data_IF_503901433195
#
_entry.id   IF_503901433195
#
_cell.length_a   1.000
_cell.length_b   1.000
_cell.length_c   1.000
_cell.angle_alpha   90.00
_cell.angle_beta   90.00
_cell.angle_gamma   90.00
#
_symmetry.space_group_name_H-M   'P 1'
#
loop_
_entity.id
_entity.type
_entity.pdbx_description
1 polymer ?
#
# COMPACT_ATOMS: atom_id res chain seq x y z
N UNK A 1 98.79 -245.66 -26.56
CA UNK A 1 98.85 -245.34 -27.67
C UNK A 1 97.51 -246.54 -28.63
N UNK A 2 96.17 -245.60 -28.69
CA UNK A 2 96.07 -244.64 -29.54
C UNK A 2 94.55 -243.95 -29.53
N UNK A 3 95.11 -242.60 -29.22
CA UNK A 3 94.17 -241.11 -29.68
C UNK A 3 92.82 -241.64 -29.32
N UNK A 4 92.55 -240.44 -28.66
CA UNK A 4 91.09 -239.89 -28.25
C UNK A 4 89.69 -240.53 -28.66
N UNK A 5 90.07 -242.36 -28.48
CA UNK A 5 89.12 -242.85 -27.56
C UNK A 5 89.61 -242.41 -26.55
N UNK A 6 90.38 -242.11 -25.44
CA UNK A 6 89.96 -241.92 -23.94
C UNK A 6 89.24 -240.61 -23.68
N UNK A 7 88.82 -239.45 -24.19
CA UNK A 7 87.78 -238.72 -24.00
C UNK A 7 86.36 -239.14 -24.57
N UNK A 8 86.38 -239.88 -25.54
CA UNK A 8 84.56 -240.24 -25.62
C UNK A 8 84.28 -241.52 -24.62
N UNK A 9 85.48 -242.33 -24.24
CA UNK A 9 85.29 -243.06 -23.13
C UNK A 9 85.08 -242.34 -21.70
N UNK A 10 85.86 -241.59 -21.25
CA UNK A 10 85.51 -240.65 -20.35
C UNK A 10 84.44 -239.68 -20.63
N UNK A 11 83.73 -239.44 -21.75
CA UNK A 11 82.51 -238.89 -21.81
C UNK A 11 81.50 -239.73 -21.27
N UNK A 12 81.65 -241.10 -22.07
CA UNK A 12 80.00 -241.87 -22.13
C UNK A 12 80.63 -242.40 -20.57
N UNK A 13 81.67 -242.58 -20.36
CA UNK A 13 81.74 -243.13 -18.53
C UNK A 13 80.87 -241.75 -17.59
N UNK A 14 81.42 -240.48 -17.62
CA UNK A 14 80.54 -239.65 -17.08
C UNK A 14 79.27 -239.47 -17.71
N UNK A 15 78.57 -240.12 -18.38
CA UNK A 15 77.00 -240.19 -18.72
C UNK A 15 76.37 -241.71 -17.90
N UNK A 16 77.07 -242.35 -17.78
CA UNK A 16 76.96 -244.02 -17.19
C UNK A 16 76.66 -243.58 -15.61
N UNK A 17 78.01 -242.89 -15.21
CA UNK A 17 78.33 -242.44 -13.86
C UNK A 17 78.34 -241.03 -13.54
N UNK A 18 76.96 -241.08 -12.53
CA UNK A 18 76.85 -240.09 -12.21
C UNK A 18 77.80 -238.91 -11.20
N UNK A 19 77.79 -240.03 -10.46
CA UNK A 19 79.40 -239.59 -9.80
C UNK A 19 80.25 -238.72 -10.01
N UNK A 20 81.03 -239.19 -11.37
CA UNK A 20 81.86 -238.59 -12.23
C UNK A 20 81.34 -237.25 -12.79
N UNK A 21 80.96 -237.03 -12.97
CA UNK A 21 79.83 -235.70 -13.94
C UNK A 21 80.43 -234.97 -12.82
N UNK A 22 79.72 -235.18 -11.64
CA UNK A 22 80.07 -233.89 -10.23
C UNK A 22 81.32 -234.01 -9.85
N UNK A 23 82.02 -234.94 -9.93
CA UNK A 23 83.37 -234.08 -9.43
C UNK A 23 83.76 -233.29 -10.85
N UNK A 24 84.25 -233.90 -12.03
CA UNK A 24 84.64 -232.93 -12.97
C UNK A 24 83.91 -231.50 -12.56
N UNK A 25 82.81 -231.57 -12.50
CA UNK A 25 82.15 -230.29 -12.49
C UNK A 25 82.64 -229.47 -11.20
N UNK A 26 82.83 -229.98 -10.42
CA UNK A 26 83.66 -229.10 -9.22
C UNK A 26 84.59 -228.78 -9.29
N UNK A 27 85.69 -229.57 -10.14
CA UNK A 27 87.03 -229.27 -10.60
C UNK A 27 87.11 -228.03 -11.65
N UNK A 28 86.09 -228.09 -12.61
CA UNK A 28 86.37 -226.95 -13.60
C UNK A 28 85.28 -225.61 -13.31
N UNK A 29 84.18 -226.04 -12.86
CA UNK A 29 83.20 -224.92 -12.79
C UNK A 29 83.15 -224.64 -11.07
N UNK A 30 84.61 -223.89 -10.38
CA UNK A 30 84.48 -222.71 -9.53
C UNK A 30 83.23 -222.37 -9.15
N UNK A 31 82.37 -222.52 -8.05
CA UNK A 31 81.42 -221.68 -7.68
C UNK A 31 81.32 -220.52 -8.14
N UNK A 32 82.21 -219.50 -7.84
CA UNK A 32 82.54 -218.44 -8.30
C UNK A 32 81.84 -218.24 -9.92
N UNK A 33 82.60 -219.48 -10.65
CA UNK A 33 81.97 -219.00 -12.24
C UNK A 33 80.00 -219.78 -12.40
N UNK A 34 79.76 -220.66 -11.51
CA UNK A 34 78.21 -220.41 -11.88
C UNK A 34 77.47 -219.42 -11.08
N UNK A 35 78.08 -218.56 -10.03
CA UNK A 35 77.27 -217.60 -9.71
C UNK A 35 77.24 -216.30 -10.69
N UNK A 36 78.09 -216.43 -11.60
CA UNK A 36 78.66 -215.52 -12.74
C UNK A 36 77.33 -214.85 -13.29
N UNK A 37 76.48 -215.45 -13.74
CA UNK A 37 75.10 -215.40 -14.48
C UNK A 37 74.44 -214.48 -13.54
N UNK A 38 74.41 -215.04 -12.29
CA UNK A 38 73.56 -214.08 -10.69
C UNK A 38 74.14 -213.09 -10.55
N UNK A 39 75.77 -212.67 -10.88
CA UNK A 39 75.96 -211.34 -10.50
C UNK A 39 76.15 -210.23 -11.81
N UNK A 40 76.06 -211.18 -12.75
CA UNK A 40 75.99 -210.38 -14.36
C UNK A 40 74.60 -209.75 -14.37
N UNK A 41 73.67 -210.50 -13.82
CA UNK A 41 71.98 -209.98 -13.60
C UNK A 41 71.76 -209.06 -12.20
N UNK A 42 72.55 -209.34 -11.36
CA UNK A 42 72.91 -208.45 -10.50
C UNK A 42 73.22 -206.82 -10.78
N UNK A 43 74.28 -207.02 -11.38
CA UNK A 43 74.54 -205.75 -12.31
C UNK A 43 74.06 -205.02 -12.86
N UNK A 44 73.18 -205.83 -14.02
CA UNK A 44 72.17 -205.45 -14.84
C UNK A 44 71.32 -205.00 -14.34
N UNK A 45 70.87 -205.19 -13.57
CA UNK A 45 69.66 -204.55 -12.13
C UNK A 45 69.90 -203.34 -11.92
N UNK A 46 71.50 -202.46 -11.09
CA UNK A 46 72.25 -201.99 -10.63
C UNK A 46 72.18 -200.88 -11.91
N UNK A 47 72.55 -201.48 -12.88
CA UNK A 47 73.06 -200.32 -14.14
C UNK A 47 72.07 -199.68 -14.40
N UNK A 48 70.33 -200.43 -14.10
CA UNK A 48 69.52 -200.31 -14.95
C UNK A 48 68.82 -199.18 -13.86
N UNK A 49 68.99 -199.76 -12.58
CA UNK A 49 68.81 -198.63 -11.69
C UNK A 49 69.16 -197.33 -11.57
N UNK A 50 70.41 -197.12 -11.91
CA UNK A 50 71.08 -196.43 -12.02
C UNK A 50 71.01 -195.43 -13.31
N UNK A 51 70.50 -196.30 -14.33
CA UNK A 51 70.05 -195.62 -15.62
C UNK A 51 68.28 -194.83 -15.12
N UNK A 52 67.73 -195.40 -14.41
CA UNK A 52 66.26 -194.51 -13.53
C UNK A 52 66.61 -193.65 -12.98
N UNK A 53 67.54 -194.02 -12.13
CA UNK A 53 68.44 -192.78 -11.37
C UNK A 53 68.38 -191.43 -11.96
N UNK A 54 69.64 -191.71 -13.21
CA UNK A 54 70.34 -190.66 -14.15
C UNK A 54 69.13 -189.82 -15.00
N UNK A 55 68.18 -190.68 -15.23
CA UNK A 55 66.45 -189.75 -16.51
C UNK A 55 65.81 -189.29 -15.09
N UNK A 56 65.79 -189.99 -13.96
CA UNK A 56 65.16 -188.85 -12.84
C UNK A 56 65.74 -187.58 -12.51
N UNK A 57 67.23 -187.82 -12.31
CA UNK A 57 67.86 -186.38 -12.22
C UNK A 57 68.14 -185.29 -13.02
N UNK A 58 68.60 -186.15 -14.62
CA UNK A 58 67.96 -185.09 -15.76
C UNK A 58 66.46 -184.40 -16.08
N UNK A 59 65.40 -185.52 -15.55
CA UNK A 59 64.10 -185.05 -15.32
C UNK A 59 63.85 -183.71 -14.01
N UNK A 60 64.62 -184.42 -13.41
CA UNK A 60 64.52 -182.74 -12.53
C UNK A 60 65.59 -181.36 -12.75
N UNK A 61 66.69 -181.95 -13.43
CA UNK A 61 67.43 -180.56 -14.04
C UNK A 61 66.48 -179.55 -14.98
N UNK A 62 66.08 -180.70 -16.13
CA UNK A 62 65.28 -180.03 -16.85
C UNK A 62 63.91 -179.29 -16.18
N UNK A 63 63.06 -180.14 -14.99
CA UNK A 63 62.44 -178.93 -14.12
C UNK A 63 62.90 -178.08 -13.58
N UNK A 64 63.95 -177.82 -13.33
CA UNK A 64 64.51 -176.81 -12.80
C UNK A 64 65.10 -175.66 -13.47
N UNK A 65 65.51 -176.39 -14.59
CA UNK A 65 66.39 -175.11 -15.66
C UNK A 65 64.76 -174.75 -16.18
N UNK A 66 63.59 -175.40 -16.60
CA UNK A 66 62.24 -174.61 -16.84
C UNK A 66 61.94 -173.74 -15.31
N UNK A 67 62.05 -173.69 -14.33
CA UNK A 67 61.83 -173.08 -13.60
C UNK A 67 62.65 -171.92 -13.06
N UNK A 68 63.61 -172.20 -13.54
CA UNK A 68 64.77 -170.80 -13.49
C UNK A 68 64.51 -170.50 -14.61
N UNK A 69 63.88 -170.52 -15.81
CA UNK A 69 63.61 -169.55 -17.40
C UNK A 69 62.31 -168.94 -16.71
N UNK A 70 61.74 -169.93 -16.02
CA UNK A 70 60.14 -169.20 -15.83
C UNK A 70 60.07 -168.35 -14.60
N UNK A 71 61.26 -168.37 -13.61
CA UNK A 71 61.52 -166.85 -12.69
C UNK A 71 62.45 -165.62 -13.02
N UNK A 72 63.15 -166.51 -13.88
CA UNK A 72 64.10 -165.10 -14.97
C UNK A 72 62.83 -164.49 -16.14
N UNK A 73 61.87 -164.90 -16.41
CA UNK A 73 60.81 -164.56 -17.01
C UNK A 73 59.77 -163.55 -15.90
N UNK A 74 59.76 -163.79 -15.25
CA UNK A 74 59.05 -163.40 -14.18
C UNK A 74 59.53 -161.90 -13.85
N UNK A 75 60.76 -161.98 -13.42
CA UNK A 75 61.70 -161.33 -13.09
C UNK A 75 62.15 -159.89 -13.91
N UNK A 76 62.58 -160.38 -15.41
CA UNK A 76 61.99 -159.59 -16.43
C UNK A 76 61.02 -159.04 -16.47
N UNK A 77 59.63 -159.25 -16.33
CA UNK A 77 58.61 -158.89 -16.48
C UNK A 77 58.33 -157.73 -15.00
N UNK A 78 58.92 -157.93 -13.97
CA UNK A 78 58.78 -157.20 -12.54
C UNK A 78 59.72 -155.92 -13.13
N UNK A 79 60.73 -155.97 -13.51
CA UNK A 79 61.43 -154.88 -13.71
C UNK A 79 61.00 -154.22 -15.03
N UNK A 80 59.96 -154.65 -15.94
CA UNK A 80 59.81 -153.82 -16.95
C UNK A 80 58.76 -152.95 -16.60
N UNK A 81 57.68 -154.06 -15.40
CA UNK A 81 56.16 -153.06 -14.92
C UNK A 81 57.05 -152.12 -13.96
N UNK A 82 58.15 -152.46 -12.97
CA UNK A 82 58.96 -151.40 -12.35
C UNK A 82 59.38 -150.26 -13.05
N UNK A 83 59.93 -149.94 -13.83
CA UNK A 83 60.79 -149.18 -15.52
C UNK A 83 59.18 -148.31 -15.64
N UNK A 84 57.93 -149.10 -16.12
CA UNK A 84 56.33 -148.63 -16.23
C UNK A 84 56.17 -147.84 -14.98
N UNK A 85 56.30 -147.75 -13.72
CA UNK A 85 55.76 -146.98 -12.69
C UNK A 85 56.97 -146.12 -12.31
N UNK A 86 57.75 -146.25 -12.39
CA UNK A 86 58.75 -145.14 -12.28
C UNK A 86 59.03 -144.33 -13.24
N UNK A 87 58.97 -144.20 -14.55
CA UNK A 87 58.27 -143.41 -15.69
C UNK A 87 56.83 -142.92 -15.11
N UNK A 88 55.87 -143.53 -14.81
CA UNK A 88 54.46 -142.64 -14.66
C UNK A 88 54.58 -142.20 -13.30
N UNK A 89 55.62 -142.39 -12.63
CA UNK A 89 55.67 -141.62 -11.04
C UNK A 89 56.23 -140.24 -11.27
N UNK A 90 57.36 -140.14 -12.33
CA UNK A 90 57.76 -139.18 -13.31
C UNK A 90 57.36 -138.19 -13.98
N UNK A 91 56.59 -138.97 -14.62
CA UNK A 91 55.35 -137.89 -15.74
C UNK A 91 54.27 -137.64 -14.58
N UNK A 92 53.76 -138.38 -13.81
CA UNK A 92 53.38 -137.72 -12.19
C UNK A 92 53.74 -136.37 -11.33
N UNK A 93 55.24 -136.32 -11.62
CA UNK A 93 55.99 -135.25 -10.90
C UNK A 93 56.10 -134.19 -11.63
N UNK A 94 56.60 -134.26 -13.02
CA UNK A 94 56.06 -133.32 -14.09
C UNK A 94 54.77 -132.68 -14.11
N UNK A 95 53.42 -133.53 -14.28
CA UNK A 95 52.03 -132.80 -14.33
C UNK A 95 51.85 -132.21 -12.94
N UNK A 96 52.88 -132.46 -11.47
CA UNK A 96 52.39 -131.82 -10.59
C UNK A 96 52.98 -130.48 -10.46
N UNK A 97 54.51 -130.33 -10.56
CA UNK A 97 55.20 -129.42 -10.73
C UNK A 97 54.66 -128.37 -11.78
N UNK A 98 53.93 -128.91 -12.86
CA UNK A 98 53.29 -127.65 -13.94
C UNK A 98 52.63 -127.44 -12.94
N UNK A 99 51.21 -128.08 -12.77
CA UNK A 99 50.10 -127.69 -11.41
C UNK A 99 50.14 -126.72 -10.75
N UNK A 100 51.52 -127.03 -9.71
CA UNK A 100 52.15 -126.08 -8.90
C UNK A 100 52.26 -124.84 -9.62
N UNK A 101 53.29 -124.46 -10.41
CA UNK A 101 53.52 -123.68 -11.54
C UNK A 101 52.29 -122.82 -12.04
N UNK A 102 51.19 -122.96 -12.48
CA UNK A 102 49.96 -122.63 -12.46
C UNK A 102 49.27 -122.01 -11.59
N UNK A 103 49.30 -123.02 -10.46
CA UNK A 103 48.80 -122.18 -9.65
C UNK A 103 49.40 -121.08 -9.07
N UNK A 104 50.93 -121.10 -8.54
CA UNK A 104 51.33 -119.74 -8.28
C UNK A 104 51.54 -118.79 -9.21
N UNK A 105 51.41 -119.20 -10.40
CA UNK A 105 51.08 -117.51 -11.03
C UNK A 105 49.42 -117.11 -11.37
N UNK A 106 48.66 -117.95 -10.78
CA UNK A 106 47.38 -117.58 -10.48
C UNK A 106 47.31 -116.91 -9.43
N UNK A 107 47.78 -117.25 -8.37
CA UNK A 107 47.89 -116.30 -6.84
C UNK A 107 48.59 -115.42 -7.20
N UNK A 108 49.66 -114.97 -7.80
CA UNK A 108 50.74 -113.46 -8.30
C UNK A 108 49.64 -113.02 -8.94
N UNK A 109 48.57 -113.53 -10.05
CA UNK A 109 47.22 -112.48 -10.89
C UNK A 109 46.75 -112.14 -10.22
N UNK A 110 46.13 -112.89 -9.22
CA UNK A 110 45.22 -112.73 -8.06
C UNK A 110 45.89 -111.60 -7.53
N UNK A 111 46.71 -111.50 -6.46
CA UNK A 111 47.61 -110.80 -6.12
C UNK A 111 47.46 -109.06 -7.00
N UNK A 112 48.03 -109.30 -7.91
CA UNK A 112 47.99 -108.03 -8.80
C UNK A 112 47.04 -107.55 -9.46
N UNK A 113 45.53 -108.21 -9.53
CA UNK A 113 44.47 -107.76 -9.72
C UNK A 113 43.74 -107.06 -8.41
N UNK A 114 43.92 -108.24 -7.03
CA UNK A 114 43.40 -107.55 -5.19
C UNK A 114 44.30 -105.69 -5.27
N UNK A 115 45.50 -105.49 -5.59
CA UNK A 115 46.39 -104.39 -5.61
C UNK A 115 45.59 -103.11 -6.41
N UNK A 116 45.42 -103.73 -7.77
CA UNK A 116 45.02 -102.89 -8.87
C UNK A 116 42.97 -102.19 -8.64
N UNK A 117 42.45 -103.23 -7.81
CA UNK A 117 41.33 -103.11 -7.34
C UNK A 117 41.46 -101.99 -5.84
N UNK A 118 42.51 -102.28 -4.88
CA UNK A 118 42.86 -101.07 -3.91
C UNK A 118 42.97 -99.72 -4.84
N UNK A 119 43.61 -99.91 -5.93
CA UNK A 119 44.90 -99.04 -6.23
C UNK A 119 42.96 -98.17 -7.12
N UNK A 120 42.24 -98.22 -7.42
CA UNK A 120 41.61 -97.92 -8.53
C UNK A 120 39.99 -97.44 -6.70
N UNK A 121 40.07 -97.97 -5.94
CA UNK A 121 39.10 -97.85 -4.23
C UNK A 121 39.57 -96.37 -4.13
N UNK A 122 41.33 -96.30 -3.92
CA UNK A 122 41.73 -95.12 -3.61
C UNK A 122 41.58 -94.10 -4.96
N UNK A 123 41.33 -94.09 -6.01
CA UNK A 123 41.54 -93.28 -7.18
C UNK A 123 39.96 -92.94 -6.54
N UNK A 124 39.00 -93.41 -6.49
CA UNK A 124 37.70 -93.17 -6.44
C UNK A 124 37.12 -92.03 -5.14
N UNK A 125 37.61 -92.87 -4.25
CA UNK A 125 37.52 -92.09 -2.71
C UNK A 125 38.11 -90.39 -3.20
N UNK A 126 39.62 -90.64 -3.95
CA UNK A 126 40.28 -89.08 -4.33
C UNK A 126 38.96 -87.96 -4.66
N UNK A 127 38.64 -89.04 -5.68
CA UNK A 127 37.33 -88.52 -6.96
C UNK A 127 36.62 -87.94 -5.84
N UNK A 128 35.73 -88.68 -5.10
CA UNK A 128 34.60 -87.99 -4.37
C UNK A 128 34.84 -87.12 -3.43
N UNK A 129 35.82 -87.31 -3.00
CA UNK A 129 36.25 -86.36 -2.01
C UNK A 129 36.58 -84.52 -2.54
N UNK A 130 37.29 -84.51 -3.93
CA UNK A 130 37.45 -83.43 -4.87
C UNK A 130 36.11 -83.22 -5.53
N UNK A 131 34.77 -84.08 -5.62
CA UNK A 131 33.66 -83.55 -6.23
C UNK A 131 32.86 -82.72 -5.15
N UNK A 132 33.29 -84.04 -3.89
CA UNK A 132 32.66 -83.27 -2.63
C UNK A 132 32.96 -81.50 -2.04
N UNK A 133 34.07 -81.89 -2.60
CA UNK A 133 35.27 -79.98 -1.81
C UNK A 133 34.49 -79.10 -3.19
N UNK A 134 34.57 -79.28 -4.59
CA UNK A 134 33.89 -78.75 -5.34
C UNK A 134 32.36 -78.31 -5.49
N UNK A 135 31.38 -78.87 -4.88
CA UNK A 135 30.03 -78.81 -4.28
C UNK A 135 29.86 -77.76 -3.29
N UNK A 136 30.73 -77.89 -2.61
CA UNK A 136 31.23 -77.22 -1.24
C UNK A 136 31.69 -75.65 -1.27
N UNK A 137 32.74 -75.67 -2.58
CA UNK A 137 33.04 -74.54 -3.09
C UNK A 137 32.20 -73.77 -4.21
N UNK A 138 31.41 -74.48 -4.54
CA UNK A 138 30.14 -74.12 -5.17
C UNK A 138 29.13 -73.32 -4.52
N UNK A 139 28.53 -73.93 -3.72
CA UNK A 139 27.60 -73.25 -2.36
C UNK A 139 28.40 -71.93 -1.71
N UNK A 140 29.63 -71.82 -1.26
CA UNK A 140 30.47 -70.98 -0.78
C UNK A 140 30.18 -69.44 -2.07
N UNK A 141 30.56 -69.52 -3.51
CA UNK A 141 30.76 -69.19 -4.48
C UNK A 141 28.91 -68.70 -4.55
N UNK A 142 28.13 -69.25 -4.33
CA UNK A 142 26.31 -69.15 -4.86
C UNK A 142 25.96 -67.93 -3.62
N UNK A 143 26.70 -68.58 -2.41
CA UNK A 143 26.37 -67.41 -0.99
C UNK A 143 27.28 -66.61 -0.98
N UNK A 144 27.64 -66.41 -1.64
CA UNK A 144 28.56 -64.89 -2.21
C UNK A 144 28.13 -63.96 -3.03
N UNK A 145 27.58 -64.70 -3.93
CA UNK A 145 26.85 -64.17 -4.97
C UNK A 145 25.61 -63.53 -4.55
N UNK A 146 24.53 -64.55 -3.93
CA UNK A 146 23.70 -63.64 -2.83
C UNK A 146 23.67 -62.50 -2.11
N UNK A 147 25.15 -62.61 -1.63
CA UNK A 147 25.24 -61.59 -0.51
C UNK A 147 25.23 -60.05 -1.29
N UNK A 148 26.69 -60.44 -2.35
CA UNK A 148 26.80 -59.18 -3.16
C UNK A 148 25.73 -58.43 -4.00
N UNK A 149 24.47 -59.71 -4.21
CA UNK A 149 23.60 -59.23 -5.07
C UNK A 149 22.63 -57.87 -3.66
N UNK A 150 22.26 -58.73 -2.25
CA UNK A 150 21.38 -57.92 -1.30
C UNK A 150 22.27 -56.68 -0.84
N UNK A 151 23.93 -56.43 -1.33
CA UNK A 151 24.27 -55.81 -1.09
C UNK A 151 24.37 -54.51 -2.03
N UNK A 152 24.03 -55.17 -3.16
CA UNK A 152 24.18 -54.40 -4.29
C UNK A 152 22.47 -53.62 -4.28
N UNK A 153 21.11 -54.45 -4.16
CA UNK A 153 19.94 -53.98 -3.77
C UNK A 153 20.37 -53.05 -2.68
N UNK A 154 20.67 -53.18 -1.36
CA UNK A 154 20.82 -51.95 -0.50
C UNK A 154 21.26 -50.70 -1.00
N UNK A 155 22.57 -50.78 -1.27
CA UNK A 155 23.01 -49.66 -2.23
C UNK A 155 22.32 -49.10 -2.98
N UNK A 156 21.90 -49.38 -4.00
CA UNK A 156 20.41 -49.26 -4.79
C UNK A 156 19.45 -48.51 -4.17
N UNK A 157 19.17 -49.18 -2.61
CA UNK A 157 18.02 -48.28 -2.14
C UNK A 157 18.31 -46.81 -0.89
N UNK A 158 19.60 -47.09 -0.94
CA UNK A 158 20.22 -45.95 -0.72
C UNK A 158 20.64 -44.69 -1.18
N UNK A 159 21.27 -44.92 -2.31
CA UNK A 159 20.93 -43.88 -3.83
C UNK A 159 19.73 -43.67 -3.66
N UNK A 160 18.30 -44.35 -4.12
CA UNK A 160 17.09 -43.97 -4.36
C UNK A 160 16.78 -42.61 -3.37
N UNK A 161 17.17 -42.99 -1.99
CA UNK A 161 16.87 -42.16 -0.72
C UNK A 161 17.56 -41.02 -0.87
N UNK A 162 18.77 -41.03 -1.09
CA UNK A 162 19.48 -39.69 -1.47
C UNK A 162 19.10 -38.51 -2.26
N UNK A 163 18.94 -39.67 -3.50
CA UNK A 163 18.13 -38.68 -4.68
C UNK A 163 17.00 -38.20 -3.97
N UNK A 164 15.90 -38.63 -3.46
CA UNK A 164 14.71 -38.01 -2.88
C UNK A 164 15.26 -37.02 -1.75
N UNK A 165 16.24 -37.47 -0.61
CA UNK A 165 16.66 -36.01 0.11
C UNK A 165 17.10 -34.70 -0.85
N UNK A 166 18.20 -35.01 -1.99
CA UNK A 166 18.18 -33.61 -2.66
C UNK A 166 17.10 -32.93 -3.04
N UNK A 167 16.10 -33.83 -4.20
CA UNK A 167 15.11 -33.28 -4.52
C UNK A 167 14.15 -32.17 -3.53
N UNK A 168 13.63 -33.06 -1.71
CA UNK A 168 13.65 -32.30 -1.25
C UNK A 168 14.02 -30.78 -0.53
N UNK A 169 15.66 -30.84 -0.62
CA UNK A 169 16.46 -30.23 -0.15
C UNK A 169 16.43 -28.72 -1.32
N UNK A 170 16.29 -29.06 -2.43
CA UNK A 170 15.92 -28.38 -4.15
C UNK A 170 14.60 -27.33 -3.37
N UNK A 171 13.37 -28.72 -3.59
CA UNK A 171 12.72 -27.37 -3.39
C UNK A 171 12.14 -26.28 -2.26
N UNK A 172 12.87 -27.06 -0.86
CA UNK A 172 13.15 -26.19 0.23
C UNK A 172 13.80 -24.70 -0.09
N UNK A 173 14.92 -24.83 -1.04
CA UNK A 173 15.82 -23.94 -1.68
C UNK A 173 15.03 -22.77 -2.51
N UNK A 174 14.18 -23.34 -3.50
CA UNK A 174 13.23 -22.55 -4.28
C UNK A 174 11.81 -21.78 -3.38
N UNK A 175 11.29 -22.59 -2.34
CA UNK A 175 10.74 -22.10 -1.21
C UNK A 175 11.05 -20.93 -0.93
N UNK A 176 12.56 -21.03 -0.04
CA UNK A 176 12.99 -19.61 0.21
C UNK A 176 13.47 -18.87 -0.56
N UNK A 177 14.10 -19.06 -1.77
CA UNK A 177 14.42 -18.38 -2.70
C UNK A 177 12.95 -17.07 -2.81
N UNK A 178 11.79 -17.77 -3.41
CA UNK A 178 10.61 -16.95 -3.30
C UNK A 178 9.97 -16.42 -2.08
N UNK A 179 10.33 -17.18 -1.08
CA UNK A 179 10.12 -16.11 0.35
C UNK A 179 10.98 -14.92 0.36
N UNK A 180 12.38 -15.20 -0.01
CA UNK A 180 13.01 -13.63 -0.22
C UNK A 180 12.56 -13.03 -1.30
N UNK A 181 12.24 -12.80 -2.07
CA UNK A 181 11.52 -12.22 -3.27
C UNK A 181 10.37 -11.54 -2.67
N UNK A 182 9.27 -12.22 -1.80
CA UNK A 182 8.54 -11.42 -1.68
C UNK A 182 8.96 -10.85 -0.13
N UNK A 183 9.68 -10.90 0.62
CA UNK A 183 10.10 -9.89 1.45
C UNK A 183 11.07 -8.43 0.57
N UNK A 184 11.36 -8.83 0.04
CA UNK A 184 12.44 -7.87 -1.34
C UNK A 184 10.78 -6.50 -1.74
N UNK A 185 10.20 -7.42 -2.05
CA UNK A 185 8.82 -6.75 -2.65
C UNK A 185 8.26 -5.55 -1.61
N UNK A 186 8.28 -6.29 -0.12
CA UNK A 186 7.83 -6.18 0.44
C UNK A 186 8.35 -4.51 1.81
N UNK A 187 9.80 -4.89 1.46
CA UNK A 187 10.88 -3.90 2.14
C UNK A 187 10.57 -2.89 0.72
N UNK A 188 10.78 -2.71 -0.38
CA UNK A 188 10.24 -1.98 -1.58
C UNK A 188 9.09 -1.44 -1.68
N UNK A 189 7.89 -1.96 -1.23
CA UNK A 189 6.34 -0.99 -0.64
C UNK A 189 6.85 -0.20 0.45
N UNK A 190 7.40 -1.07 1.60
CA UNK A 190 7.35 0.11 2.75
C UNK A 190 8.43 1.43 2.60
N UNK A 191 9.08 1.22 1.56
CA UNK A 191 10.57 2.27 1.31
C UNK A 191 9.57 3.36 0.74
N UNK A 192 8.69 2.91 -0.54
CA UNK A 192 7.77 4.10 -1.51
C UNK A 192 6.83 4.67 -0.54
N UNK A 193 5.77 4.00 0.49
CA UNK A 193 4.71 4.23 1.22
C UNK A 193 5.98 5.20 1.98
N UNK A 194 6.82 4.78 2.64
CA UNK A 194 7.70 5.88 3.61
C UNK A 194 7.76 7.16 2.50
N UNK A 195 8.53 7.18 1.49
CA UNK A 195 8.73 8.38 0.85
C UNK A 195 7.37 9.29 0.21
N UNK A 196 6.69 8.57 0.22
CA UNK A 196 5.18 9.48 0.05
C UNK A 196 4.61 9.92 1.31
N UNK A 197 5.04 9.48 2.03
CA UNK A 197 4.60 9.85 3.77
C UNK A 197 5.11 11.31 4.21
N UNK A 198 7.01 10.81 3.66
CA UNK A 198 7.59 11.87 3.87
C UNK A 198 7.50 13.05 2.56
N UNK A 199 6.83 13.03 2.01
CA UNK A 199 6.51 14.18 0.82
C UNK A 199 5.55 14.58 1.13
N UNK A 200 4.34 13.93 2.03
CA UNK A 200 2.99 14.79 2.04
C UNK A 200 3.59 15.56 3.72
N UNK A 201 4.55 15.25 4.30
CA UNK A 201 4.81 16.26 5.96
C UNK A 201 5.48 17.53 5.28
N UNK A 202 6.25 17.43 4.16
CA UNK A 202 7.00 18.59 3.61
C UNK A 202 5.75 19.39 2.82
N UNK A 203 4.75 18.63 2.01
CA UNK A 203 3.54 19.57 1.47
C UNK A 203 2.74 20.13 3.03
N UNK A 204 2.45 19.17 4.13
CA UNK A 204 1.84 19.90 5.07
C UNK A 204 2.54 21.35 5.86
N UNK A 205 3.83 21.16 5.90
CA UNK A 205 4.84 21.98 6.49
C UNK A 205 4.74 23.24 5.70
N UNK A 206 4.96 22.86 4.21
CA UNK A 206 4.91 23.74 3.50
C UNK A 206 3.43 24.85 3.54
N UNK A 207 2.18 24.15 3.52
CA UNK A 207 1.39 24.51 3.81
C UNK A 207 0.58 25.78 5.30
N UNK A 208 1.22 24.67 5.94
CA UNK A 208 1.53 25.83 7.59
C UNK A 208 2.20 27.11 7.35
N UNK A 209 3.71 27.13 6.93
CA UNK A 209 4.35 27.90 6.42
C UNK A 209 3.50 29.62 5.87
N UNK A 210 2.59 28.68 4.78
CA UNK A 210 1.91 29.85 4.01
C UNK A 210 0.82 30.69 4.77
N UNK A 211 -0.03 29.56 5.46
CA UNK A 211 -0.91 29.85 6.43
C UNK A 211 -0.42 30.83 7.17
N UNK A 212 0.87 30.40 7.92
CA UNK A 212 1.53 31.77 8.88
C UNK A 212 1.51 32.79 8.41
N UNK A 213 2.42 33.30 6.92
CA UNK A 213 2.37 34.20 6.28
C UNK A 213 1.29 34.85 5.81
N UNK A 214 0.24 34.47 5.25
CA UNK A 214 -1.61 34.66 5.55
C UNK A 214 -1.87 35.58 6.50
N UNK A 215 -1.98 34.80 7.72
CA UNK A 215 -2.41 35.29 9.27
C UNK A 215 -1.39 36.66 9.58
N UNK A 216 0.28 36.94 9.49
CA UNK A 216 0.71 37.61 9.74
C UNK A 216 0.37 39.20 8.45
N UNK A 217 -0.04 39.11 6.82
CA UNK A 217 -0.72 39.88 6.78
C UNK A 217 -2.09 40.75 7.14
N UNK A 218 -3.12 39.56 6.99
CA UNK A 218 -4.13 39.86 7.84
C UNK A 218 -3.92 40.60 9.04
N UNK A 219 -2.98 40.32 9.99
CA UNK A 219 -2.73 41.21 11.31
C UNK A 219 -2.09 42.51 10.67
N UNK A 220 -1.72 42.34 10.22
CA UNK A 220 -0.55 43.94 9.40
C UNK A 220 -1.74 44.63 8.63
N UNK A 221 -2.50 43.82 8.31
CA UNK A 221 -3.71 44.81 6.87
C UNK A 221 -5.12 44.88 8.27
N UNK A 222 -5.03 44.19 9.56
CA UNK A 222 -5.81 45.02 10.60
C UNK A 222 -5.86 46.04 11.27
N UNK A 223 -4.22 45.84 11.71
CA UNK A 223 -2.97 47.32 11.94
C UNK A 223 -3.76 48.39 11.63
N UNK A 224 -3.64 48.07 9.98
CA UNK A 224 -3.40 49.31 9.25
C UNK A 224 -4.98 49.92 9.04
N UNK A 225 -6.04 49.05 9.29
CA UNK A 225 -7.27 49.72 9.70
C UNK A 225 -7.64 49.77 10.93
N UNK A 226 -7.17 49.93 11.77
CA UNK A 226 -7.04 50.16 12.99
C UNK A 226 -6.87 51.88 13.24
N UNK A 227 -5.59 51.97 12.72
CA UNK A 227 -4.68 53.08 12.44
C UNK A 227 -5.30 54.06 11.28
N UNK A 228 -6.18 53.54 10.74
CA UNK A 228 -6.75 54.33 9.69
C UNK A 228 -8.10 55.00 10.34
N UNK A 229 -8.75 53.86 11.30
CA UNK A 229 -10.08 54.56 12.02
C UNK A 229 -9.87 55.17 13.09
N UNK A 230 -8.60 55.40 13.47
CA UNK A 230 -8.28 56.17 14.70
C UNK A 230 -8.07 57.19 13.84
N UNK A 231 -7.32 57.58 12.68
CA UNK A 231 -7.00 59.17 12.12
C UNK A 231 -8.57 59.44 11.21
N UNK A 232 -9.65 58.82 11.10
CA UNK A 232 -10.86 58.94 10.95
C UNK A 232 -11.60 59.98 12.16
N UNK A 233 -11.79 59.27 13.27
CA UNK A 233 -12.17 59.31 14.26
C UNK A 233 -11.35 60.51 14.92
N UNK A 234 -10.23 60.97 14.42
CA UNK A 234 -9.43 62.03 14.74
C UNK A 234 -10.40 63.19 14.31
N UNK A 235 -10.06 62.95 12.78
CA UNK A 235 -10.33 63.54 11.80
C UNK A 235 -11.86 64.08 11.68
N UNK A 236 -13.00 63.44 12.21
CA UNK A 236 -14.33 63.59 12.51
C UNK A 236 -14.17 64.53 13.79
N UNK A 237 -13.54 64.33 14.92
CA UNK A 237 -13.33 65.13 16.09
C UNK A 237 -13.08 66.59 15.56
N UNK A 238 -11.80 66.88 14.86
CA UNK A 238 -11.56 67.88 14.14
C UNK A 238 -12.55 69.00 13.32
N UNK A 239 -13.37 68.10 12.60
CA UNK A 239 -14.79 68.63 11.63
C UNK A 239 -15.90 69.10 12.55
N UNK A 240 -16.00 67.88 13.50
CA UNK A 240 -16.96 68.78 15.08
C UNK A 240 -16.23 69.96 15.19
N UNK A 241 -15.32 69.89 16.03
CA UNK A 241 -14.91 71.12 16.97
C UNK A 241 -14.62 72.65 15.44
N UNK A 242 -14.73 72.12 14.58
CA UNK A 242 -14.99 73.19 13.26
C UNK A 242 -16.35 73.93 13.28
N UNK A 243 -16.92 72.69 13.09
CA UNK A 243 -18.69 73.21 12.75
C UNK A 243 -18.81 74.08 14.60
N UNK A 244 -18.55 73.13 15.11
CA UNK A 244 -18.69 73.99 16.83
C UNK A 244 -17.93 75.77 16.62
N UNK A 245 -16.83 75.90 16.26
CA UNK A 245 -16.62 77.06 15.49
C UNK A 245 -17.41 78.02 15.55
N UNK A 246 -17.79 77.07 14.04
CA UNK A 246 -19.02 78.01 13.03
C UNK A 246 -19.69 77.97 13.41
N UNK A 247 -20.45 77.31 14.40
CA UNK A 247 -21.89 77.79 14.82
C UNK A 247 -22.19 79.05 15.95
N UNK A 248 -20.67 79.28 16.28
CA UNK A 248 -20.58 80.32 17.13
C UNK A 248 -20.82 82.01 16.39
N UNK A 249 -19.80 81.57 15.11
CA UNK A 249 -19.52 82.63 14.45
C UNK A 249 -20.72 83.04 13.57
N UNK A 250 -21.81 82.35 13.40
CA UNK A 250 -22.87 82.45 12.79
C UNK A 250 -23.43 82.71 13.91
N UNK A 251 -23.80 82.28 15.19
CA UNK A 251 -24.21 83.28 16.32
C UNK A 251 -23.80 84.69 16.24
N UNK A 252 -22.95 84.92 16.65
CA UNK A 252 -22.08 85.89 16.56
C UNK A 252 -22.89 87.11 14.97
N UNK A 253 -22.85 86.25 14.08
CA UNK A 253 -23.41 87.38 13.00
C UNK A 253 -24.70 87.83 12.63
N UNK A 254 -25.53 86.74 13.56
CA UNK A 254 -27.08 86.75 13.81
C UNK A 254 -27.55 88.13 14.83
N UNK A 255 -26.33 88.05 16.02
CA UNK A 255 -26.53 88.91 16.81
C UNK A 255 -26.19 90.46 16.02
N UNK A 256 -25.07 90.39 15.29
CA UNK A 256 -24.76 91.85 15.01
C UNK A 256 -25.35 92.34 13.97
N UNK A 257 -26.28 91.01 12.92
CA UNK A 257 -27.09 91.96 12.19
C UNK A 257 -28.77 91.91 12.67
N UNK A 258 -28.62 91.84 13.75
CA UNK A 258 -29.67 92.34 14.59
C UNK A 258 -29.73 93.52 15.15
N UNK A 259 -28.58 93.81 15.95
CA UNK A 259 -28.10 95.02 16.18
C UNK A 259 -28.36 96.30 15.42
N UNK A 260 -27.92 95.64 14.37
CA UNK A 260 -27.98 96.96 12.63
C UNK A 260 -29.32 96.81 12.62
N UNK A 261 -29.97 95.73 12.46
CA UNK A 261 -31.76 96.25 12.12
C UNK A 261 -32.11 96.94 12.95
N UNK A 262 -32.25 97.17 14.58
CA UNK A 262 -32.34 98.03 15.19
C UNK A 262 -32.04 99.49 15.43
N UNK A 263 -30.50 99.63 14.32
CA UNK A 263 -30.46 100.69 14.45
C UNK A 263 -31.12 101.48 13.12
N UNK A 264 -31.02 100.97 11.89
CA UNK A 264 -31.72 101.51 11.06
C UNK A 264 -33.20 102.06 11.41
N UNK A 265 -34.01 100.82 12.48
CA UNK A 265 -35.25 101.53 12.82
C UNK A 265 -35.29 102.66 13.49
N UNK A 266 -34.06 102.68 14.68
CA UNK A 266 -33.90 104.31 15.11
C UNK A 266 -33.48 105.67 14.11
N UNK A 267 -32.80 105.00 13.06
CA UNK A 267 -32.76 106.05 11.98
C UNK A 267 -34.28 106.70 11.55
N UNK A 268 -34.66 105.56 10.84
CA UNK A 268 -36.24 106.07 10.46
C UNK A 268 -37.02 106.57 11.18
N UNK A 269 -37.15 106.47 12.57
CA UNK A 269 -37.50 107.17 13.69
C UNK A 269 -37.05 108.53 13.76
N UNK A 270 -35.99 108.69 13.48
CA UNK A 270 -35.26 110.36 13.47
C UNK A 270 -35.70 111.25 12.74
N UNK A 271 -36.03 110.46 11.65
CA UNK A 271 -35.95 110.80 10.14
C UNK A 271 -37.58 111.50 10.45
N UNK A 272 -38.69 110.99 10.47
CA UNK A 272 -39.61 111.49 10.33
C UNK A 272 -40.03 112.90 11.31
N UNK A 273 -39.42 112.94 12.50
CA UNK A 273 -39.26 113.93 13.54
C UNK A 273 -38.61 114.79 13.00
N UNK A 274 -37.97 115.03 12.09
CA UNK A 274 -37.34 116.24 11.39
C UNK A 274 -38.40 116.91 10.06
N UNK A 275 -39.30 115.80 9.58
CA UNK A 275 -40.00 116.39 8.75
C UNK A 275 -41.22 117.45 9.44
N UNK A 276 -41.69 116.92 10.64
CA UNK A 276 -42.44 117.21 11.35
C UNK A 276 -42.15 118.74 11.45
N UNK A 277 -41.42 118.89 12.35
CA UNK A 277 -40.82 120.21 12.57
C UNK A 277 -40.85 121.55 11.92
N UNK A 278 -40.37 121.01 10.65
CA UNK A 278 -40.36 122.01 9.52
C UNK A 278 -41.28 122.71 8.97
N UNK A 279 -42.73 121.83 8.80
CA UNK A 279 -44.09 122.25 8.62
C UNK A 279 -44.50 123.23 8.94
N UNK A 280 -44.31 123.26 10.70
CA UNK A 280 -44.56 124.26 11.80
C UNK A 280 -44.07 125.75 11.24
N UNK A 281 -42.81 125.61 11.07
CA UNK A 281 -42.25 126.70 10.93
C UNK A 281 -42.97 127.54 9.75
N UNK A 282 -42.84 127.25 8.39
CA UNK A 282 -43.56 127.56 7.43
C UNK A 282 -44.73 128.13 7.73
N UNK A 283 -45.38 127.76 8.35
CA UNK A 283 -46.78 128.32 8.90
C UNK A 283 -46.98 129.77 9.52
N UNK A 284 -46.30 130.16 10.55
CA UNK A 284 -46.20 131.87 11.82
C UNK A 284 -45.34 132.27 10.75
N UNK A 285 -44.99 132.18 9.35
CA UNK A 285 -43.74 132.98 8.84
C UNK A 285 -44.46 133.86 7.67
N UNK A 286 -45.69 133.19 6.98
CA UNK A 286 -46.96 133.51 6.43
C UNK A 286 -47.50 134.75 7.23
N UNK A 287 -48.31 134.18 7.98
CA UNK A 287 -49.52 135.30 8.82
C UNK A 287 -48.69 136.87 9.04
N UNK A 288 -47.29 136.75 9.82
CA UNK A 288 -46.28 137.94 9.94
C UNK A 288 -46.23 139.00 8.82
N UNK A 289 -46.25 138.21 7.75
CA UNK A 289 -45.56 138.94 6.37
C UNK A 289 -46.88 139.94 5.87
N UNK A 290 -48.03 139.38 6.08
CA UNK A 290 -49.39 140.13 6.29
C UNK A 290 -50.03 141.23 6.40
N UNK A 291 -49.84 141.24 8.21
CA UNK A 291 -50.01 141.53 9.07
C UNK A 291 -49.22 143.30 8.57
N UNK A 292 -47.53 142.85 8.97
CA UNK A 292 -46.80 143.84 8.65
C UNK A 292 -47.18 144.47 7.46
N UNK A 293 -47.71 144.40 6.18
CA UNK A 293 -47.52 145.08 4.82
C UNK A 293 -49.13 145.18 4.46
N UNK A 294 -49.92 145.58 5.75
CA UNK A 294 -51.28 145.53 4.96
C UNK A 294 -51.58 147.12 4.29
N UNK A 295 -50.91 148.15 4.87
CA UNK A 295 -51.26 149.35 4.38
C UNK A 295 -50.41 149.47 3.06
N UNK A 296 -49.39 148.48 2.66
CA UNK A 296 -49.23 148.44 0.79
C UNK A 296 -50.46 147.78 -0.12
N UNK A 297 -51.06 146.69 0.61
CA UNK A 297 -51.98 145.87 -0.07
C UNK A 297 -53.09 146.88 -0.43
N UNK A 298 -53.83 147.50 0.81
CA UNK A 298 -55.13 147.92 1.13
C UNK A 298 -54.84 149.55 0.68
N UNK A 299 -53.92 149.77 0.92
CA UNK A 299 -53.49 151.96 1.27
C UNK A 299 -53.92 152.46 -0.91
N UNK A 300 -54.46 151.13 -1.56
CA UNK A 300 -55.14 151.84 -2.91
C UNK A 300 -56.50 151.69 -3.13
N UNK A 301 -57.11 151.52 -1.72
CA UNK A 301 -58.58 151.13 -1.80
C UNK A 301 -58.93 152.06 -0.57
N UNK A 302 -58.34 152.42 0.17
CA UNK A 302 -58.69 152.98 1.76
C UNK A 302 -57.25 153.86 2.29
N UNK A 303 -58.16 154.80 2.66
CA UNK A 303 -57.05 156.16 3.29
C UNK A 303 -57.46 155.55 4.81
N UNK A 304 -56.12 156.27 5.87
CA UNK A 304 -55.77 155.88 6.80
C UNK A 304 -55.84 154.26 7.20
N UNK A 305 -55.57 153.93 6.53
CA UNK A 305 -55.30 151.83 7.22
C UNK A 305 -54.68 151.58 8.09
N UNK A 306 -55.23 151.21 9.30
CA UNK A 306 -55.25 150.69 10.66
C UNK A 306 -55.35 149.12 10.04
N UNK A 307 -54.33 148.00 10.72
CA UNK A 307 -54.89 146.95 10.87
C UNK A 307 -54.91 146.79 12.75
N UNK A 308 -56.09 145.87 12.90
CA UNK A 308 -56.60 145.81 14.18
C UNK A 308 -55.68 144.90 14.39
N UNK A 309 -54.72 144.62 15.71
CA UNK A 309 -54.41 144.03 16.81
C UNK A 309 -54.72 142.49 17.03
N UNK A 310 -54.98 141.34 17.79
CA UNK A 310 -55.58 140.77 18.13
C UNK A 310 -55.97 140.94 19.50
N UNK A 311 -55.49 142.04 20.42
CA UNK A 311 -55.45 142.63 21.33
C UNK A 311 -57.05 143.59 21.51
N UNK A 312 -56.55 144.56 20.28
CA UNK A 312 -57.71 146.07 20.08
C UNK A 312 -59.39 145.11 19.67
N UNK A 313 -59.03 144.16 18.42
CA UNK A 313 -60.00 143.20 17.64
C UNK A 313 -60.51 142.46 19.41
N UNK A 314 -60.50 141.81 19.78
CA UNK A 314 -60.64 140.93 21.04
C UNK A 314 -61.73 141.88 21.88
N UNK A 315 -61.19 143.49 22.12
CA UNK A 315 -61.69 144.38 23.02
C UNK A 315 -63.04 145.22 22.33
N UNK A 316 -63.00 145.34 21.05
CA UNK A 316 -63.88 145.64 20.37
C UNK A 316 -65.13 144.54 20.12
N UNK A 317 -64.47 143.09 20.03
CA UNK A 317 -65.75 141.82 19.79
C UNK A 317 -66.21 141.98 21.29
N UNK A 318 -65.83 142.15 22.76
CA UNK A 318 -66.40 142.05 23.61
C UNK A 318 -67.19 143.25 24.50
N UNK A 319 -66.94 144.40 23.37
CA UNK A 319 -67.91 145.44 23.38
C UNK A 319 -69.10 144.77 23.21
N UNK A 320 -68.84 144.40 21.32
CA UNK A 320 -70.09 143.98 20.87
C UNK A 320 -70.71 142.61 20.89
N UNK A 321 -70.30 141.25 21.85
CA UNK A 321 -70.64 140.83 23.01
C UNK A 321 -71.65 141.52 23.71
N UNK A 322 -71.14 142.38 24.83
CA UNK A 322 -72.01 142.96 25.53
C UNK A 322 -73.21 143.66 25.05
N UNK A 323 -72.91 144.56 24.00
CA UNK A 323 -74.05 145.48 23.25
C UNK A 323 -75.07 144.15 22.41
N UNK A 324 -74.98 142.86 22.72
CA UNK A 324 -75.46 141.63 21.90
C UNK A 324 -75.56 141.68 20.66
N UNK A 325 -74.53 142.07 19.68
CA UNK A 325 -74.17 141.52 18.18
C UNK A 325 -73.30 140.57 18.08
N UNK A 326 -72.75 140.02 19.00
CA UNK A 326 -71.84 138.59 18.71
C UNK A 326 -72.48 137.80 20.26
N UNK A 327 -72.15 136.60 19.74
CA UNK A 327 -72.39 135.79 20.83
C UNK A 327 -70.75 135.61 20.96
N UNK A 328 -70.65 134.81 22.49
CA UNK A 328 -69.29 134.53 23.01
C UNK A 328 -68.82 133.40 22.22
N UNK A 329 -69.35 132.33 22.00
CA UNK A 329 -68.16 131.76 20.31
C UNK A 329 -68.59 132.31 19.07
N UNK A 330 -68.84 133.22 18.51
CA UNK A 330 -69.16 134.13 17.75
C UNK A 330 -67.62 134.86 17.76
N UNK A 331 -67.37 135.52 19.05
CA UNK A 331 -66.10 136.08 19.65
C UNK A 331 -64.94 134.96 19.46
N UNK A 332 -65.31 134.10 20.03
CA UNK A 332 -63.41 132.88 19.92
C UNK A 332 -63.78 132.75 18.49
N UNK A 333 -64.32 132.75 17.79
CA UNK A 333 -63.93 132.44 16.42
C UNK A 333 -63.44 133.35 15.45
N UNK A 334 -64.13 134.86 15.91
CA UNK A 334 -63.80 136.31 15.63
C UNK A 334 -62.01 136.13 15.55
N UNK A 335 -61.68 135.94 17.10
CA UNK A 335 -60.33 135.85 17.36
C UNK A 335 -59.39 135.01 16.44
N UNK A 336 -59.42 134.12 15.99
CA UNK A 336 -58.93 133.25 15.18
C UNK A 336 -58.67 133.96 14.05
N UNK A 337 -59.12 135.49 13.40
CA UNK A 337 -58.81 136.04 11.92
C UNK A 337 -57.61 136.72 12.17
N UNK A 338 -56.69 135.97 10.88
CA UNK A 338 -55.26 136.10 10.70
C UNK A 338 -54.83 137.27 10.97
N UNK A 339 -55.40 138.35 10.36
CA UNK A 339 -55.45 139.86 9.85
C UNK A 339 -56.82 140.61 9.35
N UNK A 340 -56.97 141.81 10.65
CA UNK A 340 -58.32 142.26 10.12
C UNK A 340 -57.62 143.85 9.96
N UNK A 341 -58.06 144.61 8.71
CA UNK A 341 -58.39 145.72 8.24
C UNK A 341 -59.45 146.66 8.33
N UNK A 342 -58.64 148.30 8.94
CA UNK A 342 -59.74 149.17 8.56
C UNK A 342 -59.61 150.24 7.79
N UNK A 343 -60.17 151.02 7.65
CA UNK A 343 -60.23 152.12 6.77
C UNK A 343 -60.71 153.10 6.58
N UNK A 344 -60.54 154.30 5.21
CA UNK A 344 -62.10 155.13 4.65
C UNK A 344 -61.43 154.85 3.08
N UNK A 345 -62.69 154.83 2.94
CA UNK A 345 -62.49 154.43 1.14
C UNK A 345 -62.97 156.02 0.26
N UNK A 346 -62.71 156.44 -0.99
CA UNK A 346 -62.79 157.44 -1.36
C UNK A 346 -63.80 158.28 -1.03
N UNK A 347 -65.48 157.56 -0.93
CA UNK A 347 -66.62 158.61 -0.50
C UNK A 347 -66.37 158.50 0.40
N UNK A 348 -65.46 158.73 1.73
CA UNK A 348 -64.90 158.90 3.18
C UNK A 348 -66.10 158.24 3.98
N UNK A 349 -66.31 156.89 3.16
CA UNK A 349 -66.75 155.69 4.82
C UNK A 349 -65.59 155.04 5.11
N UNK A 350 -66.15 154.51 6.74
CA UNK A 350 -64.70 153.60 6.91
C UNK A 350 -65.67 152.40 6.99
N UNK A 351 -64.50 151.32 6.35
CA UNK A 351 -64.67 149.93 5.85
C UNK A 351 -63.89 149.36 6.66
N UNK A 352 -64.17 147.96 6.44
CA UNK A 352 -62.50 146.85 6.93
C UNK A 352 -62.63 145.59 5.80
N UNK A 353 -61.58 144.99 6.37
CA UNK A 353 -61.13 143.58 5.73
C UNK A 353 -61.02 142.62 6.67
N UNK A 354 -61.54 141.40 6.68
CA UNK A 354 -60.64 140.45 7.45
C UNK A 354 -59.98 139.11 6.36
N UNK A 355 -58.67 138.84 6.29
CA UNK A 355 -58.16 138.15 5.93
C UNK A 355 -57.50 136.75 6.55
N UNK A 356 -57.69 135.75 5.78
CA UNK A 356 -57.46 134.46 5.55
C UNK A 356 -55.70 134.01 5.89
N UNK A 357 -55.06 133.53 5.87
CA UNK A 357 -53.42 133.56 5.14
C UNK A 357 -53.27 132.16 5.40
N UNK A 358 -53.03 131.31 4.13
CA UNK A 358 -52.35 130.09 3.94
C UNK A 358 -51.75 130.06 2.96
N UNK A 359 -50.62 129.10 2.96
CA UNK A 359 -49.34 128.99 1.73
C UNK A 359 -50.20 128.36 0.49
N UNK A 360 -50.91 127.56 0.50
CA UNK A 360 -52.18 127.05 -0.38
C UNK A 360 -53.28 127.29 0.31
N UNK A 361 -54.15 128.46 -0.83
CA UNK A 361 -55.63 128.15 -0.44
C UNK A 361 -55.90 127.25 -0.77
N UNK A 362 -56.66 127.20 0.21
CA UNK A 362 -58.24 126.01 -0.28
C UNK A 362 -59.69 126.53 -0.01
N UNK A 363 -60.76 125.84 -0.31
CA UNK A 363 -61.70 125.88 0.02
C UNK A 363 -62.59 126.55 1.23
N UNK A 364 -61.72 125.96 2.63
CA UNK A 364 -62.11 125.67 3.63
C UNK A 364 -61.45 127.31 4.02
N UNK A 365 -60.13 127.94 3.99
CA UNK A 365 -59.50 128.76 3.75
C UNK A 365 -60.35 130.61 2.96
N UNK A 366 -61.49 130.06 1.93
CA UNK A 366 -62.47 131.27 1.52
C UNK A 366 -63.96 131.07 2.53
N UNK A 367 -64.11 129.91 3.04
CA UNK A 367 -65.13 129.84 3.48
C UNK A 367 -64.98 130.60 5.25
N UNK A 368 -63.86 130.23 5.98
CA UNK A 368 -63.56 131.07 6.82
C UNK A 368 -63.37 132.21 6.51
N UNK A 369 -62.97 133.05 6.25
CA UNK A 369 -62.48 134.50 5.71
C UNK A 369 -64.12 135.35 5.01
N UNK A 370 -64.73 134.53 4.59
CA UNK A 370 -65.86 134.76 4.36
C UNK A 370 -66.93 134.50 5.74
N UNK A 371 -66.90 134.05 6.51
CA UNK A 371 -67.58 133.98 8.03
C UNK A 371 -66.96 135.09 8.89
N UNK A 372 -65.55 135.25 9.18
CA UNK A 372 -64.87 136.11 9.88
C UNK A 372 -65.43 137.65 9.44
N UNK A 373 -65.21 137.78 8.50
CA UNK A 373 -65.35 139.12 7.72
C UNK A 373 -67.15 139.63 8.00
N UNK A 374 -68.02 138.33 7.79
CA UNK A 374 -70.04 138.85 8.66
C UNK A 374 -69.26 139.23 10.18
N UNK A 375 -68.65 138.50 10.69
CA UNK A 375 -68.38 138.47 12.33
C UNK A 375 -67.50 139.98 12.55
N UNK A 376 -66.39 140.51 11.88
CA UNK A 376 -65.80 141.64 11.82
C UNK A 376 -67.39 142.98 11.50
N UNK A 377 -67.45 142.58 10.63
CA UNK A 377 -68.87 143.63 10.06
C UNK A 377 -69.64 143.93 11.42
N UNK A 378 -70.19 142.80 11.94
CA UNK A 378 -70.88 143.02 13.13
C UNK A 378 -70.50 143.45 14.17
N UNK A 379 -68.95 143.10 14.80
CA UNK A 379 -68.51 143.94 15.57
C UNK A 379 -67.65 145.37 15.25
N UNK A 380 -67.39 145.76 14.46
CA UNK A 380 -66.94 147.23 14.21
C UNK A 380 -67.69 148.24 13.97
N UNK A 381 -69.17 147.88 13.24
CA UNK A 381 -70.30 148.52 12.61
C UNK A 381 -69.89 149.48 11.42
N UNK A 382 -69.19 148.73 10.65
CA UNK A 382 -68.76 149.08 9.68
C UNK A 382 -69.08 147.92 8.52
N UNK A 383 -69.09 148.38 7.16
CA UNK A 383 -68.54 147.34 6.22
C UNK A 383 -67.94 146.53 6.36
N UNK A 384 -67.21 145.29 6.12
CA UNK A 384 -66.12 144.38 5.84
C UNK A 384 -66.39 143.23 5.16
N UNK A 385 -65.28 143.52 4.09
CA UNK A 385 -64.99 142.83 3.23
C UNK A 385 -64.06 141.37 3.11
N UNK A 386 -64.78 139.93 2.91
CA UNK A 386 -63.34 139.15 3.03
C UNK A 386 -63.11 139.08 2.04
N UNK A 387 -61.53 138.24 2.67
CA UNK A 387 -60.38 138.22 1.92
C UNK A 387 -59.61 136.74 2.17
N UNK A 388 -58.63 136.59 1.23
CA UNK A 388 -58.09 135.61 1.64
C UNK A 388 -56.65 135.87 0.89
N UNK A 389 -55.44 135.34 1.54
CA UNK A 389 -54.00 135.73 1.28
C UNK A 389 -53.61 134.34 1.60
N UNK A 390 -52.06 134.36 0.38
CA UNK A 390 -51.55 133.23 -0.16
C UNK A 390 -50.84 133.19 -1.03
N UNK A 391 -50.10 132.43 -1.47
CA UNK A 391 -49.10 132.10 -2.38
C UNK A 391 -49.55 131.71 -3.81
N UNK A 392 -50.23 130.56 -3.74
CA UNK A 392 -51.08 129.96 -5.30
C UNK A 392 -52.51 129.72 -4.47
N UNK A 393 -53.32 129.69 -5.42
CA UNK A 393 -54.83 128.84 -5.30
C UNK A 393 -54.76 128.38 -6.79
N UNK A 394 -55.85 127.45 -6.68
CA UNK A 394 -56.38 126.68 -7.88
C UNK A 394 -57.11 127.58 -8.73
N UNK A 395 -57.47 127.74 -9.86
CA UNK A 395 -57.91 127.95 -11.06
C UNK A 395 -59.07 128.27 -10.43
N UNK A 396 -59.92 127.18 -10.48
CA UNK A 396 -61.74 127.19 -9.61
C UNK A 396 -61.70 127.85 -8.20
N UNK A 397 -60.99 127.60 -7.65
CA UNK A 397 -61.25 128.49 -6.21
C UNK A 397 -60.91 130.01 -6.09
N UNK A 398 -60.43 130.10 -7.14
CA UNK A 398 -60.47 132.11 -8.09
C UNK A 398 -61.43 132.30 -8.35
N UNK A 399 -61.79 130.96 -8.62
CA UNK A 399 -63.46 131.98 -9.64
C UNK A 399 -64.63 131.80 -8.47
N UNK A 400 -64.58 130.53 -7.54
CA UNK A 400 -65.45 130.88 -6.29
C UNK A 400 -65.09 131.79 -5.39
N UNK A 401 -63.99 132.41 -5.20
CA UNK A 401 -64.05 133.48 -4.23
C UNK A 401 -64.96 134.89 -4.91
N UNK A 402 -64.49 134.89 -6.30
CA UNK A 402 -64.96 135.92 -7.16
C UNK A 402 -66.55 135.69 -6.83
N UNK A 403 -67.59 134.94 -7.11
CA UNK A 403 -68.78 133.96 -7.27
C UNK A 403 -69.08 134.57 -5.64
N UNK A 404 -68.56 134.57 -4.59
CA UNK A 404 -68.74 134.55 -3.08
C UNK A 404 -68.20 135.85 -2.74
N UNK A 405 -68.05 136.83 -3.87
CA UNK A 405 -67.57 138.19 -3.23
C UNK A 405 -66.51 138.08 -1.89
N UNK A 406 -65.48 137.76 -2.35
CA UNK A 406 -64.23 137.45 -1.41
C UNK A 406 -63.33 137.90 -2.39
N UNK A 407 -62.73 138.80 -1.38
CA UNK A 407 -60.99 139.51 -2.38
C UNK A 407 -59.72 138.49 -2.04
N UNK A 408 -59.23 138.87 -3.01
CA UNK A 408 -57.82 137.53 -3.43
C UNK A 408 -56.86 138.47 -3.18
N UNK A 409 -55.60 138.44 -2.12
CA UNK A 409 -54.65 139.04 -2.30
C UNK A 409 -53.41 137.57 -2.01
N UNK A 410 -52.81 137.97 -3.41
CA UNK A 410 -52.29 136.99 -4.33
C UNK A 410 -50.98 137.91 -4.44
N UNK A 411 -49.51 137.11 -3.32
CA UNK A 411 -48.64 137.48 -4.00
C UNK A 411 -48.61 139.13 -3.91
N UNK A 412 -49.23 139.94 -3.01
CA UNK A 412 -49.15 141.30 -2.65
C UNK A 412 -50.13 141.91 -3.47
N UNK A 413 -50.77 141.20 -4.48
CA UNK A 413 -51.64 142.13 -5.34
C UNK A 413 -53.10 141.88 -4.65
N UNK A 414 -54.19 142.80 -4.54
CA UNK A 414 -55.31 142.66 -3.79
C UNK A 414 -56.36 142.95 -5.24
N UNK A 415 -57.14 141.63 -5.33
CA UNK A 415 -58.11 141.83 -6.90
C UNK A 415 -59.80 141.60 -6.05
N UNK A 416 -60.59 142.57 -6.73
CA UNK A 416 -61.69 142.77 -6.35
C UNK A 416 -62.47 141.56 -6.66
N UNK A 417 -63.72 141.03 -5.63
CA UNK A 417 -64.79 139.96 -6.48
C UNK A 417 -65.07 140.79 -7.52
N UNK A 418 -64.82 140.67 -8.63
CA UNK A 418 -65.60 140.95 -10.64
C UNK A 418 -67.01 141.72 -10.16
#
# INVERSE_FOLDING_TARGET
>A
MVTVSEFRDLVQALEQHPEWREELRRLLLTDALLELPTLVQELAKEVRQLAEAQRHTEQQLAALMQAQQQTEAQMAALVETQQRTDSRLEALAEAQQRTEAQMAALVETQQRTDSRLEALAEAQQRTEAQMAALVEAQRRTDSQLEALAEAQHQTGAQLAALVEAQRRTDSRLEALAEAQHQTEAQLAALVEAQRRTDSRLEALAEAQHQTGAQLAALVEAQRRTDSRLEALAEAQHQTEAQLAALAQEVQRFVEAQRQLTDHVARMEYRLQRVEDRLGSLWGHEMERKYRERAAAYFGRLLGAVEVLDTQVLGKVADQACRAGRLTWEERQELLWTDVVVRGENPEGQEVGFALEVSSVIDKNDVERALRRAELCGKTLGIPVYPAVAGEKVSEELAKFCQTRGVWLLLDGHLQPPG
#
